data_IF_493801730344
#
_entry.id   IF_493801730344
#
_cell.length_a   1.000
_cell.length_b   1.000
_cell.length_c   1.000
_cell.angle_alpha   90.00
_cell.angle_beta   90.00
_cell.angle_gamma   90.00
#
_symmetry.space_group_name_H-M   'P 1'
#
loop_
_entity.id
_entity.type
_entity.pdbx_description
1 polymer ?
#
# COMPACT_ATOMS: atom_id res chain seq x y z
N UNK A 1 -27.09 1.35 -10.56
CA UNK A 1 -26.68 1.10 -12.08
C UNK A 1 -25.32 1.49 -12.22
N UNK A 2 -24.66 1.72 -11.72
CA UNK A 2 -23.39 2.09 -11.83
C UNK A 2 -22.87 1.75 -13.39
N UNK A 3 -22.22 2.51 -14.26
CA UNK A 3 -21.89 1.91 -15.17
C UNK A 3 -20.26 2.37 -15.46
N UNK A 4 -19.99 1.90 -15.26
CA UNK A 4 -18.39 1.38 -15.00
C UNK A 4 -17.62 2.02 -16.72
N UNK A 5 -17.64 3.47 -17.11
CA UNK A 5 -16.93 3.60 -18.33
C UNK A 5 -15.38 3.08 -18.53
N UNK A 6 -15.23 2.15 -19.16
CA UNK A 6 -13.67 1.84 -19.30
C UNK A 6 -13.08 3.01 -20.38
N UNK A 7 -12.57 3.59 -19.39
CA UNK A 7 -12.02 4.66 -20.27
C UNK A 7 -10.57 4.33 -20.68
N UNK A 8 -10.48 3.27 -21.30
CA UNK A 8 -9.35 2.45 -21.98
C UNK A 8 -8.26 3.55 -23.08
N UNK A 9 -8.58 4.67 -23.37
CA UNK A 9 -8.31 5.68 -24.57
C UNK A 9 -7.22 6.55 -23.68
N UNK A 10 -7.25 6.82 -22.31
CA UNK A 10 -6.26 7.61 -21.81
C UNK A 10 -5.12 7.48 -21.23
N UNK A 11 -5.91 5.70 -20.92
CA UNK A 11 -4.54 5.40 -20.16
C UNK A 11 -3.10 4.74 -21.18
N UNK A 12 -3.69 4.22 -22.43
CA UNK A 12 -2.51 4.58 -23.44
C UNK A 12 -1.72 5.54 -23.95
N UNK A 13 -2.19 6.67 -23.17
CA UNK A 13 -1.47 8.53 -23.94
C UNK A 13 -1.12 8.84 -22.80
N UNK A 14 -1.52 8.86 -21.51
CA UNK A 14 -0.96 9.44 -20.62
C UNK A 14 0.03 8.70 -19.45
N UNK A 15 0.13 7.68 -19.95
CA UNK A 15 1.10 6.45 -19.21
C UNK A 15 2.49 6.62 -19.70
N UNK A 16 2.67 6.29 -20.60
CA UNK A 16 4.07 7.15 -21.05
C UNK A 16 4.35 8.14 -20.67
N UNK A 17 3.81 9.59 -20.70
CA UNK A 17 4.06 10.83 -20.38
C UNK A 17 4.55 10.44 -18.44
N UNK A 18 3.70 9.78 -17.97
CA UNK A 18 4.17 9.72 -16.63
C UNK A 18 4.96 8.62 -16.18
N UNK A 19 5.31 7.55 -17.14
CA UNK A 19 6.46 6.39 -16.77
C UNK A 19 7.22 6.76 -17.18
N UNK A 20 7.45 7.74 -18.29
CA UNK A 20 8.96 8.16 -18.59
C UNK A 20 9.72 9.31 -17.97
N UNK A 21 9.07 9.82 -16.73
CA UNK A 21 9.57 10.83 -15.99
C UNK A 21 10.18 10.58 -15.13
N UNK A 22 11.52 11.27 -15.18
CA UNK A 22 12.42 10.76 -13.56
C UNK A 22 12.52 11.21 -12.40
N UNK A 23 12.72 10.42 -11.87
CA UNK A 23 11.95 10.53 -10.08
C UNK A 23 12.76 11.56 -9.73
N UNK A 24 12.03 12.62 -8.97
CA UNK A 24 11.89 13.33 -8.35
C UNK A 24 11.47 15.07 -9.44
N UNK A 25 11.05 14.46 -10.57
CA UNK A 25 9.88 15.78 -11.05
C UNK A 25 8.65 16.17 -9.95
N UNK A 26 8.28 17.22 -10.39
CA UNK A 26 7.22 17.64 -9.88
C UNK A 26 6.18 16.71 -10.64
N UNK A 27 5.30 16.38 -10.55
CA UNK A 27 4.02 15.61 -11.47
C UNK A 27 3.26 17.36 -12.15
N UNK A 28 3.22 18.26 -10.98
CA UNK A 28 1.97 19.62 -11.49
C UNK A 28 3.16 19.97 -12.85
N UNK A 29 4.42 19.62 -12.73
CA UNK A 29 5.17 20.28 -14.31
C UNK A 29 4.63 18.90 -15.91
N UNK A 30 4.26 18.35 -15.42
CA UNK A 30 4.07 17.16 -16.13
C UNK A 30 2.09 17.44 -16.41
N UNK A 31 1.49 17.90 -15.36
CA UNK A 31 0.29 18.21 -15.78
C UNK A 31 -0.32 18.84 -16.85
N UNK A 32 -0.04 19.95 -17.26
CA UNK A 32 -0.56 20.56 -18.59
C UNK A 32 -0.49 19.81 -19.41
N UNK A 33 0.93 18.60 -19.66
CA UNK A 33 0.75 17.94 -21.30
C UNK A 33 -0.15 16.89 -20.43
N UNK A 34 -0.63 16.25 -19.45
CA UNK A 34 -1.70 15.25 -19.46
C UNK A 34 -2.97 15.53 -19.72
N UNK A 35 -3.22 17.08 -19.47
CA UNK A 35 -4.70 18.06 -19.59
C UNK A 35 -4.77 18.32 -21.09
N UNK A 36 -3.47 18.34 -21.84
CA UNK A 36 -3.21 18.73 -23.63
C UNK A 36 -3.99 17.66 -23.76
N UNK A 37 -3.64 16.33 -23.55
CA UNK A 37 -3.52 14.78 -24.22
C UNK A 37 -5.26 14.87 -24.17
N UNK A 38 -5.19 15.05 -22.54
CA UNK A 38 -7.09 14.99 -22.29
C UNK A 38 -8.15 15.69 -23.16
N UNK A 39 -7.89 17.10 -23.09
CA UNK A 39 -8.28 17.73 -23.95
C UNK A 39 -8.29 17.29 -25.76
N UNK A 40 -7.04 16.99 -26.10
CA UNK A 40 -7.29 16.39 -27.41
C UNK A 40 -8.03 15.25 -27.58
N UNK A 41 -8.29 14.97 -26.63
CA UNK A 41 -9.07 13.12 -27.30
C UNK A 41 -10.25 13.53 -26.79
N UNK A 42 -10.95 14.12 -25.77
CA UNK A 42 -12.23 14.00 -25.65
C UNK A 42 -12.90 15.36 -25.68
N UNK A 43 -14.27 15.12 -26.25
CA UNK A 43 -14.99 16.24 -26.49
C UNK A 43 -14.77 17.20 -25.45
N UNK A 44 -15.21 18.66 -26.00
CA UNK A 44 -15.50 19.37 -24.91
C UNK A 44 -16.64 19.08 -24.13
N UNK A 45 -17.86 19.31 -24.87
CA UNK A 45 -19.14 18.44 -24.03
C UNK A 45 -19.06 17.64 -22.55
N UNK A 46 -17.88 16.63 -22.93
CA UNK A 46 -17.49 15.53 -22.08
C UNK A 46 -16.94 16.18 -20.74
N UNK A 47 -15.82 16.88 -21.25
CA UNK A 47 -15.14 17.90 -19.99
C UNK A 47 -15.58 18.31 -19.26
N UNK A 48 -16.87 19.09 -19.71
CA UNK A 48 -17.41 20.17 -18.85
C UNK A 48 -18.69 19.11 -18.10
N UNK A 49 -18.81 18.09 -18.24
CA UNK A 49 -19.25 16.78 -17.07
C UNK A 49 -18.82 16.24 -16.24
N UNK A 50 -17.34 16.40 -16.18
CA UNK A 50 -16.64 16.13 -15.51
C UNK A 50 -16.38 17.11 -13.95
N UNK A 51 -16.84 16.65 -13.00
CA UNK A 51 -16.69 17.46 -11.52
C UNK A 51 -15.12 17.76 -11.43
N UNK A 52 -14.31 16.78 -11.29
CA UNK A 52 -12.74 16.84 -11.12
C UNK A 52 -11.53 16.06 -11.80
N UNK A 53 -10.82 16.35 -12.30
CA UNK A 53 -10.11 15.43 -12.83
C UNK A 53 -8.54 15.40 -11.69
N UNK A 54 -8.49 13.88 -11.24
CA UNK A 54 -7.36 13.99 -10.18
C UNK A 54 -6.29 13.39 -11.26
N UNK A 55 -5.18 14.03 -10.61
CA UNK A 55 -3.91 13.20 -11.45
C UNK A 55 -3.21 12.36 -9.98
N UNK A 56 -3.11 11.05 -10.46
CA UNK A 56 -2.32 10.52 -9.25
C UNK A 56 -0.91 10.75 -9.27
N UNK A 57 -0.30 10.78 -8.42
CA UNK A 57 1.27 10.85 -8.49
C UNK A 57 2.19 9.28 -8.13
N UNK A 58 2.96 8.99 -8.49
CA UNK A 58 4.05 8.11 -8.58
C UNK A 58 4.28 7.92 -6.71
N UNK A 59 4.01 6.45 -6.57
CA UNK A 59 3.92 6.31 -4.88
C UNK A 59 5.46 6.37 -4.69
N UNK A 60 6.21 7.08 -3.77
CA UNK A 60 7.28 7.04 -3.43
C UNK A 60 7.32 6.38 -2.19
N UNK A 61 9.10 6.17 -1.63
CA UNK A 61 9.36 5.32 -0.37
C UNK A 61 9.10 5.86 0.52
N UNK A 62 8.77 6.83 0.20
CA UNK A 62 8.12 7.75 1.62
C UNK A 62 6.92 7.68 2.09
N UNK A 63 6.41 7.55 1.50
CA UNK A 63 4.64 7.18 1.62
C UNK A 63 4.59 5.62 2.10
N UNK A 64 5.54 4.87 2.17
CA UNK A 64 4.65 3.48 2.20
C UNK A 64 4.63 3.06 4.17
N UNK A 65 5.55 4.21 4.92
CA UNK A 65 4.68 4.31 5.99
C UNK A 65 3.71 4.20 6.53
N UNK A 66 3.32 5.49 5.83
CA UNK A 66 1.67 5.35 6.38
C UNK A 66 0.39 4.48 5.69
N UNK A 67 1.01 3.63 4.10
CA UNK A 67 0.45 2.42 4.23
C UNK A 67 0.85 1.14 4.74
N UNK A 68 1.46 1.41 5.49
CA UNK A 68 1.73 0.11 6.38
C UNK A 68 0.86 0.08 7.93
N UNK A 69 0.63 1.52 8.08
CA UNK A 69 -0.46 1.94 9.15
C UNK A 69 -1.44 1.58 8.90
N UNK A 70 -1.95 1.90 7.36
CA UNK A 70 -2.95 1.57 6.74
C UNK A 70 -3.88 0.33 7.12
N UNK A 71 -2.46 -0.59 6.79
CA UNK A 71 -3.20 -1.99 6.49
C UNK A 71 -2.76 -2.35 7.73
N UNK A 72 -1.88 -2.44 9.06
CA UNK A 72 -2.10 -2.69 9.74
C UNK A 72 -3.26 -2.30 11.00
N UNK A 73 -4.10 -1.05 10.82
CA UNK A 73 -5.01 -0.87 11.40
C UNK A 73 -6.26 -2.06 10.79
N UNK A 74 -6.11 -1.85 9.47
CA UNK A 74 -7.29 -3.33 9.20
C UNK A 74 -6.93 -4.56 9.31
N UNK A 75 -5.75 -5.21 9.91
CA UNK A 75 -4.76 -6.36 10.39
C UNK A 75 -5.58 -6.12 12.27
N UNK A 76 -5.31 -5.36 12.76
CA UNK A 76 -5.81 -4.81 13.58
C UNK A 76 -7.75 -4.91 14.09
N UNK A 77 -8.11 -4.36 13.07
CA UNK A 77 -9.98 -5.16 13.40
C UNK A 77 -10.03 -6.43 12.97
N UNK A 78 -9.76 -6.89 12.45
CA UNK A 78 -9.36 -9.43 12.88
C UNK A 78 -9.47 -9.24 13.46
N UNK A 79 -8.63 -8.81 14.58
CA UNK A 79 -7.97 -9.38 15.70
C UNK A 79 -8.85 -8.79 17.26
N UNK A 80 -9.81 -8.02 16.65
CA UNK A 80 -10.65 -7.08 17.53
C UNK A 80 -11.87 -7.91 18.65
N UNK A 81 -11.91 -9.15 18.22
CA UNK A 81 -13.23 -10.00 18.71
C UNK A 81 -11.96 -10.83 19.80
N UNK A 82 -10.94 -10.66 19.09
CA UNK A 82 -9.90 -11.47 19.89
C UNK A 82 -9.69 -10.46 21.36
N UNK A 83 -10.03 -9.39 21.21
CA UNK A 83 -9.33 -8.11 21.63
C UNK A 83 -7.69 -8.33 21.77
N UNK A 84 -7.56 -8.87 20.97
CA UNK A 84 -5.37 -8.78 20.53
C UNK A 84 -5.21 -7.28 20.53
N UNK A 85 -4.21 -6.75 20.86
CA UNK A 85 -3.62 -5.25 20.45
C UNK A 85 -2.18 -5.16 19.85
N UNK A 86 -2.23 -4.78 18.48
CA UNK A 86 -0.99 -4.88 17.59
C UNK A 86 -0.13 -3.43 18.44
N UNK A 87 1.07 -3.98 18.96
CA UNK A 87 2.09 -2.70 18.89
C UNK A 87 2.99 -2.98 17.35
N UNK A 88 3.29 -1.64 16.82
CA UNK A 88 3.91 -2.13 15.76
C UNK A 88 4.38 -0.73 16.44
N UNK A 89 6.63 -1.19 15.90
CA UNK A 89 7.52 -0.25 16.38
C UNK A 89 7.83 0.68 15.42
N UNK A 90 8.85 1.30 14.91
CA UNK A 90 9.26 1.58 14.19
C UNK A 90 10.17 0.61 12.68
N UNK A 91 10.83 -0.14 13.85
CA UNK A 91 11.62 -1.20 12.85
C UNK A 91 11.01 -2.06 11.97
N UNK A 92 9.73 -2.45 12.70
CA UNK A 92 8.77 -3.40 11.86
C UNK A 92 7.98 -2.28 10.88
N UNK A 93 7.59 -1.34 11.08
CA UNK A 93 7.06 -0.57 10.23
C UNK A 93 7.89 -0.14 8.83
N UNK A 94 9.68 0.27 9.70
CA UNK A 94 10.57 0.30 8.16
C UNK A 94 10.64 -0.54 7.43
N UNK A 95 10.91 -1.68 7.64
CA UNK A 95 11.20 -3.34 7.30
C UNK A 95 9.63 -3.83 6.23
N UNK A 96 8.66 -3.42 6.84
CA UNK A 96 7.35 -3.93 6.20
C UNK A 96 7.38 -2.74 4.77
N UNK A 97 7.65 -1.46 5.46
CA UNK A 97 7.67 -0.39 3.89
C UNK A 97 9.05 -0.77 2.81
N UNK A 98 10.00 -1.30 3.58
CA UNK A 98 11.07 -1.85 2.43
C UNK A 98 11.09 -2.63 1.80
N UNK A 99 10.39 -4.33 2.47
CA UNK A 99 10.11 -5.57 1.47
C UNK A 99 8.99 -5.04 0.97
N UNK A 100 7.60 -3.79 1.03
CA UNK A 100 6.73 -3.97 0.42
C UNK A 100 6.80 -2.62 -0.49
N UNK A 101 7.44 -2.23 -1.02
CA UNK A 101 8.11 -1.09 -1.93
C UNK A 101 8.46 -2.22 -3.30
N UNK A 102 8.02 -1.48 -4.05
CA UNK A 102 8.63 -2.18 -5.98
C UNK A 102 8.27 -1.00 -6.46
N UNK A 103 9.40 -0.63 -7.20
CA UNK A 103 9.51 0.99 -8.25
C UNK A 103 8.77 0.98 -9.11
N UNK A 104 8.40 -0.52 -9.69
CA UNK A 104 7.11 -0.95 -11.04
C UNK A 104 5.73 -0.57 -10.52
N UNK A 105 6.13 -1.62 -9.59
CA UNK A 105 4.61 -2.06 -9.03
C UNK A 105 3.89 -0.94 -7.36
N UNK A 106 4.91 -0.30 -7.24
CA UNK A 106 4.39 0.87 -5.86
C UNK A 106 4.25 -0.05 -4.26
N UNK A 107 3.25 -0.14 -3.95
CA UNK A 107 2.43 -0.54 -3.11
C UNK A 107 1.97 -1.99 -3.02
N UNK A 108 1.65 -2.37 -4.69
CA UNK A 108 1.03 -3.88 -4.66
C UNK A 108 1.74 -4.97 -3.95
N UNK A 109 3.11 -5.02 -3.59
CA UNK A 109 3.37 -5.97 -3.23
C UNK A 109 3.29 -6.40 -1.44
N UNK A 110 3.18 -4.83 -0.71
CA UNK A 110 3.12 -4.78 0.59
C UNK A 110 1.66 -5.74 1.00
N UNK A 111 0.90 -5.65 0.81
CA UNK A 111 -0.22 -6.74 1.15
C UNK A 111 0.36 -8.13 1.33
N UNK A 112 1.26 -8.83 0.02
CA UNK A 112 1.34 -9.91 0.45
C UNK A 112 2.17 -10.33 1.54
N UNK A 113 3.48 -8.97 1.74
CA UNK A 113 4.61 -8.70 2.86
C UNK A 113 3.90 -9.16 4.27
N UNK A 114 2.85 -8.32 4.00
CA UNK A 114 1.87 -8.22 6.18
C UNK A 114 1.23 -9.21 6.01
N UNK A 115 0.71 -9.83 4.96
CA UNK A 115 -0.02 -11.24 4.98
C UNK A 115 0.98 -12.48 5.51
N UNK A 116 2.19 -12.91 4.87
CA UNK A 116 3.29 -13.54 4.91
C UNK A 116 3.81 -13.37 6.13
N UNK A 117 4.49 -12.04 6.02
CA UNK A 117 4.90 -11.78 7.18
C UNK A 117 4.79 -11.46 8.72
N UNK A 118 3.59 -10.85 9.08
CA UNK A 118 2.63 -10.94 9.98
C UNK A 118 1.84 -11.66 10.38
N UNK A 119 0.73 -11.67 9.00
CA UNK A 119 -0.85 -12.12 9.41
C UNK A 119 -0.63 -13.47 9.62
N UNK A 120 0.17 -14.62 8.74
CA UNK A 120 0.48 -15.94 8.65
C UNK A 120 0.48 -16.28 10.30
N UNK A 121 1.72 -15.50 10.51
CA UNK A 121 2.73 -16.20 11.58
C UNK A 121 2.24 -15.93 13.21
N UNK A 122 1.76 -14.50 13.08
CA UNK A 122 0.58 -14.41 13.56
C UNK A 122 -0.48 -14.97 14.35
N UNK A 123 -1.58 -15.54 13.47
CA UNK A 123 -2.37 -16.72 13.51
C UNK A 123 -1.43 -18.18 13.89
N UNK A 124 -0.37 -18.30 13.66
CA UNK A 124 0.14 -19.31 13.84
C UNK A 124 0.58 -19.24 15.73
N UNK A 125 0.73 -18.25 16.19
CA UNK A 125 0.98 -18.61 17.51
C UNK A 125 -0.42 -17.83 18.18
N UNK A 126 -1.51 -17.65 18.09
CA UNK A 126 -2.76 -17.67 18.15
C UNK A 126 -3.20 -18.92 18.57
N UNK A 127 -3.03 -19.65 17.06
CA UNK A 127 -3.53 -21.17 17.19
C UNK A 127 -2.51 -22.37 18.30
N UNK A 128 -1.26 -21.60 18.29
CA UNK A 128 -0.86 -22.88 19.80
C UNK A 128 -1.11 -22.28 20.64
N UNK A 129 -1.59 -20.80 20.94
CA UNK A 129 -1.81 -20.74 22.64
C UNK A 129 -0.93 -20.10 23.21
N UNK A 130 0.08 -19.15 22.14
CA UNK A 130 1.39 -18.68 22.74
C UNK A 130 0.75 -17.23 22.63
N UNK A 131 0.12 -16.44 21.92
CA UNK A 131 -0.98 -15.63 22.13
C UNK A 131 -2.44 -15.67 22.82
N UNK A 132 -2.33 -14.92 23.83
CA UNK A 132 -3.66 -15.21 24.79
C UNK A 132 -5.03 -13.93 24.09
N UNK A 133 -6.16 -14.12 24.14
CA UNK A 133 -7.21 -13.35 23.80
C UNK A 133 -7.09 -12.34 25.10
N UNK A 134 -6.98 -11.20 24.58
CA UNK A 134 -6.79 -9.91 25.42
C UNK A 134 -5.10 -9.25 25.69
N UNK A 135 -4.73 -10.05 24.75
CA UNK A 135 -3.73 -9.61 24.84
C UNK A 135 -2.49 -8.88 23.90
N UNK A 136 -1.74 -7.86 24.38
CA UNK A 136 -0.69 -6.75 23.44
C UNK A 136 0.45 -7.25 23.17
N UNK A 137 0.32 -7.80 21.44
CA UNK A 137 1.54 -8.05 20.35
C UNK A 137 2.62 -6.98 20.32
N UNK A 138 3.75 -7.11 20.72
CA UNK A 138 4.80 -6.26 20.57
C UNK A 138 5.30 -7.02 18.84
N UNK A 139 5.66 -6.26 17.76
CA UNK A 139 5.69 -6.24 16.63
C UNK A 139 6.84 -5.55 16.55
N UNK A 140 8.15 -5.91 16.26
CA UNK A 140 9.29 -5.72 16.00
C UNK A 140 10.11 -6.22 14.12
N UNK A 141 11.31 -5.79 14.16
CA UNK A 141 11.84 -6.02 12.99
C UNK A 141 13.37 -6.24 13.55
N UNK A 142 14.28 -7.51 12.64
CA UNK A 142 15.07 -7.57 13.07
C UNK A 142 16.04 -8.06 11.21
N UNK A 143 17.48 -8.59 11.60
CA UNK A 143 17.75 -8.83 10.04
C UNK A 143 17.28 -9.86 9.48
N UNK A 144 17.02 -10.41 9.96
CA UNK A 144 15.82 -12.12 9.84
C UNK A 144 14.65 -12.00 9.54
N UNK A 145 14.04 -10.62 10.34
CA UNK A 145 12.38 -10.84 9.42
C UNK A 145 11.67 -10.44 10.97
N UNK A 146 10.42 -10.34 10.76
CA UNK A 146 9.58 -9.92 11.94
C UNK A 146 9.49 -10.87 13.12
N UNK A 147 9.69 -10.07 14.10
CA UNK A 147 9.82 -10.15 15.56
C UNK A 147 8.51 -10.27 16.27
N UNK A 148 7.70 -11.05 16.98
CA UNK A 148 6.49 -10.84 18.20
C UNK A 148 7.30 -11.48 19.35
N UNK A 149 7.14 -10.04 20.10
CA UNK A 149 6.88 -10.45 22.04
C UNK A 149 8.93 -10.47 21.81
N UNK A 150 9.78 -10.21 20.97
CA UNK A 150 11.00 -10.78 20.90
C UNK A 150 11.39 -12.29 20.27
N UNK A 151 10.55 -12.76 19.75
CA UNK A 151 10.91 -14.13 19.07
C UNK A 151 10.94 -13.79 17.83
N UNK A 152 11.60 -14.38 17.22
CA UNK A 152 11.85 -14.04 15.61
C UNK A 152 10.46 -15.34 15.23
N UNK A 153 9.56 -14.41 14.21
CA UNK A 153 8.74 -15.60 13.54
C UNK A 153 9.12 -16.38 12.63
N UNK A 154 8.85 -17.86 12.72
CA UNK A 154 9.22 -19.32 11.70
C UNK A 154 8.69 -18.63 10.40
N UNK A 155 9.67 -18.64 9.50
CA UNK A 155 9.46 -18.07 8.32
C UNK A 155 8.27 -19.56 8.00
N UNK A 156 7.48 -19.43 7.59
CA UNK A 156 6.07 -20.59 7.10
C UNK A 156 6.84 -20.47 5.21
N UNK A 157 7.39 -21.60 5.55
CA UNK A 157 8.16 -22.20 4.40
C UNK A 157 7.26 -22.50 3.24
#
# INVERSE_FOLDING_TARGET
>A
HTRSFHVTGVQTCALPILVNQPEGQDTDAVREQVMGEVRARFRPEFLNRIDEIILFHRLRREHMGRIVDIQMVRLAKLLEDRKITLDLDAKAREWLADKGYDPAYGARPLKRVIQKSVQDPLAELILSGQVKDGETVKVSANKQGVTFNGQVAAEAA
#
